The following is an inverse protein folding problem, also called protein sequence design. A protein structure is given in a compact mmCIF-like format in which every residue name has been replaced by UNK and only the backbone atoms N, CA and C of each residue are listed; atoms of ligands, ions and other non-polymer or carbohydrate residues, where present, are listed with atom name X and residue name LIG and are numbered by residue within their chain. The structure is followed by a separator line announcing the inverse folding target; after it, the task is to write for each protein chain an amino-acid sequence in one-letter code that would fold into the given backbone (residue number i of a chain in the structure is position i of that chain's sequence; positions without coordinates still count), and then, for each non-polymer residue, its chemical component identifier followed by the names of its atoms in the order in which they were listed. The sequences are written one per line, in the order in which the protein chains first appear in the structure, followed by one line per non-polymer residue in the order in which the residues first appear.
data_IF_099351054417
#
_entry.id   IF_099351054417
#
_cell.length_a   1.000
_cell.length_b   1.000
_cell.length_c   1.000
_cell.angle_alpha   90.00
_cell.angle_beta   90.00
_cell.angle_gamma   90.00
#
_symmetry.space_group_name_H-M   'P 1'
#
loop_
_entity.id
_entity.type
_entity.pdbx_description
1 polymer ?
#
# COMPACT_ATOMS: atom_id res chain seq x y z
N UNK A 1 -32.43 -46.62 34.05
CA UNK A 1 -31.37 -46.07 34.02
C UNK A 1 -30.22 -46.09 32.90
N UNK A 2 -30.58 -46.77 31.91
CA UNK A 2 -30.15 -47.15 30.89
C UNK A 2 -29.86 -45.96 29.87
N UNK A 3 -30.85 -44.74 29.84
CA UNK A 3 -30.47 -44.10 28.65
C UNK A 3 -30.11 -42.60 29.27
N UNK A 4 -29.65 -42.36 30.06
CA UNK A 4 -29.13 -40.98 31.09
C UNK A 4 -27.63 -41.20 30.49
N UNK A 5 -26.74 -41.58 30.15
CA UNK A 5 -25.21 -41.94 29.41
C UNK A 5 -25.15 -41.25 28.17
N UNK A 6 -26.20 -41.85 27.14
CA UNK A 6 -25.92 -40.77 26.23
C UNK A 6 -26.43 -39.44 26.08
N UNK A 7 -26.97 -38.71 26.92
CA UNK A 7 -27.61 -37.56 27.12
C UNK A 7 -26.62 -36.85 27.63
N UNK A 8 -25.77 -37.53 28.42
CA UNK A 8 -24.85 -36.72 29.41
C UNK A 8 -23.75 -36.27 28.18
N UNK A 9 -23.26 -37.45 27.64
CA UNK A 9 -22.72 -37.30 26.38
C UNK A 9 -22.71 -36.51 25.53
N UNK A 10 -24.00 -36.31 25.17
CA UNK A 10 -24.31 -34.91 24.19
C UNK A 10 -24.24 -33.70 24.64
N UNK A 11 -24.37 -33.65 26.21
CA UNK A 11 -24.06 -32.34 26.61
C UNK A 11 -22.71 -32.32 27.07
N UNK A 12 -21.71 -32.64 27.17
CA UNK A 12 -20.17 -33.32 27.03
C UNK A 12 -20.08 -32.58 25.33
N UNK A 13 -20.45 -32.45 24.39
CA UNK A 13 -20.19 -31.98 23.33
C UNK A 13 -20.48 -30.34 23.02
N UNK A 14 -21.21 -30.12 23.98
CA UNK A 14 -21.77 -28.02 23.46
C UNK A 14 -20.49 -27.79 24.26
N UNK A 15 -19.65 -27.58 24.79
CA UNK A 15 -18.49 -27.14 25.60
C UNK A 15 -17.89 -26.68 24.88
N UNK A 16 -17.30 -26.87 23.52
CA UNK A 16 -16.58 -26.51 22.65
C UNK A 16 -16.63 -24.90 22.56
N UNK A 17 -15.90 -23.78 23.17
CA UNK A 17 -15.93 -22.86 23.24
C UNK A 17 -14.94 -22.64 22.24
N UNK A 18 -15.29 -21.86 21.05
CA UNK A 18 -14.36 -21.39 20.05
C UNK A 18 -13.89 -20.71 20.96
N UNK A 19 -12.27 -20.72 20.64
CA UNK A 19 -11.10 -19.71 21.35
C UNK A 19 -11.37 -18.45 20.35
N UNK A 20 -11.53 -17.37 21.69
CA UNK A 20 -11.42 -15.86 21.11
C UNK A 20 -10.30 -15.20 20.52
N UNK A 21 -10.55 -14.98 19.21
CA UNK A 21 -9.20 -14.85 18.23
C UNK A 21 -8.55 -13.28 19.22
N UNK A 22 -7.80 -13.56 20.05
CA UNK A 22 -7.63 -12.22 20.17
C UNK A 22 -6.51 -11.43 19.17
N UNK A 23 -7.02 -9.93 18.98
CA UNK A 23 -6.31 -9.34 18.39
C UNK A 23 -4.56 -8.86 18.99
N UNK A 24 -4.55 -9.07 20.37
CA UNK A 24 -3.41 -8.63 21.22
C UNK A 24 -1.75 -9.91 20.10
N UNK A 25 -2.17 -11.18 19.49
CA UNK A 25 -1.42 -12.03 19.09
C UNK A 25 -1.03 -11.43 17.81
N UNK A 26 -1.88 -10.38 17.04
CA UNK A 26 -1.38 -10.02 15.89
C UNK A 26 -0.46 -8.52 16.35
N UNK A 27 -0.62 -7.99 17.18
CA UNK A 27 0.36 -6.61 17.77
C UNK A 27 1.96 -6.85 16.95
N UNK A 28 2.39 -8.00 17.63
CA UNK A 28 4.02 -8.08 17.17
C UNK A 28 3.80 -8.52 15.75
N UNK A 29 3.32 -8.51 14.86
CA UNK A 29 3.28 -9.27 13.51
C UNK A 29 2.94 -7.84 12.36
N UNK A 30 4.34 -6.82 12.52
CA UNK A 30 4.72 -6.22 11.15
C UNK A 30 4.40 -6.76 9.98
N UNK A 31 3.18 -6.54 9.36
CA UNK A 31 3.24 -6.59 7.97
C UNK A 31 4.62 -6.27 6.99
N UNK A 32 5.11 -7.68 6.00
CA UNK A 32 6.19 -6.93 5.28
C UNK A 32 5.77 -6.80 3.81
N UNK A 33 5.42 -5.54 3.52
CA UNK A 33 5.48 -5.69 2.04
C UNK A 33 6.27 -6.69 0.94
N UNK A 34 5.38 -7.46 0.44
CA UNK A 34 6.73 -8.51 -0.49
C UNK A 34 6.66 -8.05 -1.97
N UNK A 35 6.12 -6.94 -2.36
CA UNK A 35 6.23 -6.24 -3.96
C UNK A 35 4.96 -6.31 -4.47
N UNK A 36 4.57 -6.13 -5.54
CA UNK A 36 3.20 -6.37 -6.55
C UNK A 36 3.04 -7.45 -6.64
N UNK A 37 2.36 -8.34 -6.19
CA UNK A 37 1.66 -9.42 -6.57
C UNK A 37 1.39 -9.44 -8.00
N UNK A 38 1.99 -10.14 -8.61
CA UNK A 38 1.90 -10.62 -10.84
C UNK A 38 0.44 -9.88 -11.39
N UNK A 39 -0.45 -8.90 -10.53
CA UNK A 39 -1.75 -8.20 -11.26
C UNK A 39 -1.64 -6.71 -10.36
N UNK A 40 -1.11 -6.11 -9.85
CA UNK A 40 -1.00 -5.14 -8.72
C UNK A 40 -1.35 -3.88 -9.50
N UNK A 41 -1.70 -3.34 -10.65
CA UNK A 41 -1.79 -2.48 -11.36
C UNK A 41 -0.77 -2.25 -12.12
N UNK A 42 -1.36 -1.21 -13.34
CA UNK A 42 -1.10 -0.67 -14.47
C UNK A 42 0.66 0.37 -13.70
N UNK A 43 1.31 0.64 -14.02
CA UNK A 43 2.34 1.87 -14.21
C UNK A 43 1.07 2.75 -14.78
N UNK A 44 0.86 4.25 -13.99
CA UNK A 44 0.12 5.11 -14.12
C UNK A 44 1.24 6.65 -14.76
N UNK A 45 2.24 6.05 -13.58
CA UNK A 45 3.60 8.15 -14.27
C UNK A 45 4.56 7.12 -13.70
N UNK A 46 5.46 7.40 -14.75
CA UNK A 46 6.86 7.40 -14.06
C UNK A 46 7.60 8.84 -14.44
N UNK A 47 8.78 8.88 -13.67
CA UNK A 47 9.66 10.29 -13.70
C UNK A 47 11.36 9.91 -12.91
N UNK A 48 12.21 10.85 -13.94
CA UNK A 48 13.42 10.26 -13.66
C UNK A 48 14.30 11.56 -13.25
N UNK A 49 15.16 11.29 -12.20
CA UNK A 49 15.98 12.13 -11.94
C UNK A 49 16.93 12.08 -13.12
N UNK A 50 17.06 13.72 -14.16
CA UNK A 50 17.94 13.78 -15.17
C UNK A 50 19.33 13.91 -14.50
N UNK A 51 19.88 14.59 -13.66
CA UNK A 51 20.80 14.47 -13.35
C UNK A 51 21.79 12.95 -13.12
N UNK A 52 20.74 12.19 -12.26
CA UNK A 52 21.30 11.04 -12.58
C UNK A 52 20.01 9.41 -12.66
N UNK A 53 20.28 9.85 -13.85
CA UNK A 53 18.78 8.45 -14.40
C UNK A 53 18.47 6.81 -13.63
N UNK A 54 19.72 6.50 -12.92
CA UNK A 54 19.67 5.42 -12.26
C UNK A 54 18.67 5.30 -11.07
N UNK A 55 18.22 7.09 -10.76
CA UNK A 55 16.85 6.91 -9.57
C UNK A 55 15.67 7.59 -10.42
N UNK A 56 14.70 6.51 -10.02
CA UNK A 56 13.56 6.97 -10.92
C UNK A 56 12.40 6.37 -10.04
N UNK A 57 11.69 7.11 -10.37
CA UNK A 57 10.12 6.78 -9.48
C UNK A 57 9.42 6.41 -10.84
N UNK A 58 8.06 5.05 -9.99
CA UNK A 58 6.93 4.60 -10.79
C UNK A 58 5.91 4.88 -9.92
N UNK A 59 5.18 5.31 -10.88
CA UNK A 59 3.33 5.55 -9.59
C UNK A 59 2.53 4.36 -10.27
N UNK A 60 1.78 3.90 -9.80
CA UNK A 60 0.86 2.85 -9.99
C UNK A 60 -0.59 2.92 -9.67
N UNK A 61 -1.55 2.54 -10.31
CA UNK A 61 -2.92 2.69 -10.10
C UNK A 61 -3.29 2.02 -8.61
N UNK A 62 -2.86 0.83 -8.29
CA UNK A 62 -3.22 0.16 -7.12
C UNK A 62 -1.90 -0.77 -6.43
N UNK A 63 -1.21 -0.19 -6.83
CA UNK A 63 0.42 -0.65 -6.06
C UNK A 63 1.43 0.06 -5.46
N UNK A 64 0.70 1.18 -5.10
CA UNK A 64 1.93 2.50 -4.47
C UNK A 64 2.69 3.30 -5.05
N UNK A 65 3.75 3.40 -5.09
CA UNK A 65 4.74 4.59 -5.37
C UNK A 65 6.17 3.78 -5.31
N UNK A 66 6.72 3.69 -6.32
CA UNK A 66 8.37 2.57 -6.43
C UNK A 66 9.21 3.68 -6.75
N UNK A 67 10.38 3.15 -5.74
CA UNK A 67 11.31 3.99 -5.71
C UNK A 67 12.45 3.21 -6.71
N UNK A 68 13.20 2.99 -7.98
CA UNK A 68 14.29 2.62 -8.14
C UNK A 68 16.11 3.73 -7.98
N UNK A 69 16.76 3.00 -7.49
CA UNK A 69 18.24 3.77 -7.18
C UNK A 69 19.53 2.56 -8.06
N UNK A 70 18.54 1.80 -9.01
CA UNK A 70 19.56 1.18 -9.91
C UNK A 70 19.35 1.04 -11.27
N UNK A 71 18.70 2.00 -11.76
CA UNK A 71 17.96 2.06 -13.11
C UNK A 71 17.14 1.11 -13.61
N UNK A 72 16.24 0.89 -12.34
CA UNK A 72 15.05 0.32 -12.40
C UNK A 72 15.40 -1.65 -12.43
N UNK A 73 16.43 -1.92 -12.43
CA UNK A 73 16.72 -2.78 -11.74
C UNK A 73 16.16 -3.61 -10.57
N UNK A 74 15.97 -2.83 -9.62
CA UNK A 74 15.76 -2.93 -8.27
C UNK A 74 14.52 -1.69 -7.56
N UNK A 75 13.31 -2.07 -7.34
CA UNK A 75 12.45 -1.32 -6.91
C UNK A 75 11.98 -1.55 -5.51
N UNK A 76 11.91 -0.48 -4.92
CA UNK A 76 11.59 -0.30 -3.22
C UNK A 76 10.05 0.95 -2.86
N UNK A 77 9.27 0.26 -2.64
CA UNK A 77 8.09 1.02 -2.17
C UNK A 77 8.16 2.22 -1.21
N UNK A 78 8.03 2.91 -1.05
CA UNK A 78 8.17 4.54 -0.81
C UNK A 78 6.84 4.97 -0.20
N UNK A 79 5.63 4.77 -0.55
CA UNK A 79 4.68 5.44 -0.56
C UNK A 79 3.45 4.34 0.47
N UNK A 80 3.79 3.32 1.24
CA UNK A 80 2.76 2.13 1.92
C UNK A 80 2.47 2.64 3.35
N UNK A 81 3.09 4.04 3.71
CA UNK A 81 2.06 4.32 5.17
C UNK A 81 0.95 5.41 4.76
N UNK A 82 0.83 5.47 3.39
CA UNK A 82 0.15 6.46 3.19
C UNK A 82 -1.43 6.18 3.20
N UNK A 83 -2.20 7.30 3.01
CA UNK A 83 -4.11 6.60 3.32
C UNK A 83 -4.23 6.33 1.58
N UNK A 84 -3.34 5.98 0.24
CA UNK A 84 -4.14 5.35 -0.66
C UNK A 84 -2.48 4.68 -1.66
N UNK A 85 -2.49 3.36 -2.07
CA UNK A 85 -1.88 3.18 -2.88
C UNK A 85 -2.33 3.74 -4.41
N UNK A 86 -3.14 4.03 -4.53
CA UNK A 86 -3.58 4.79 -6.03
C UNK A 86 -2.76 5.97 -6.44
N UNK A 87 -1.69 6.26 -7.57
CA UNK A 87 -0.98 7.03 -7.73
C UNK A 87 -1.29 7.50 -9.14
N UNK A 88 -1.63 8.37 -9.55
CA UNK A 88 -2.23 8.70 -10.95
C UNK A 88 -1.06 9.78 -11.56
N UNK A 89 0.02 10.76 -10.50
CA UNK A 89 1.52 11.68 -11.44
C UNK A 89 2.22 11.33 -10.35
N UNK A 90 3.41 11.46 -10.84
CA UNK A 90 4.41 11.51 -9.82
C UNK A 90 5.73 12.43 -10.57
N UNK A 91 5.96 13.59 -9.75
CA UNK A 91 6.95 14.82 -10.80
C UNK A 91 8.16 15.28 -9.37
N UNK A 92 9.63 14.71 -10.30
CA UNK A 92 10.45 15.27 -9.61
C UNK A 92 11.39 16.68 -9.97
N UNK A 93 11.35 17.67 -9.15
CA UNK A 93 11.86 19.02 -9.21
C UNK A 93 13.19 18.70 -9.62
N UNK A 94 13.30 18.90 -10.63
CA UNK A 94 14.87 18.48 -11.59
C UNK A 94 16.18 19.22 -10.91
N UNK A 95 15.45 20.79 -10.59
CA UNK A 95 16.83 21.70 -9.70
C UNK A 95 16.88 21.19 -8.23
N UNK A 96 16.10 20.36 -7.49
CA UNK A 96 15.92 19.99 -6.14
C UNK A 96 15.86 18.24 -6.26
N UNK A 97 16.12 17.65 -6.43
CA UNK A 97 15.89 15.83 -6.64
C UNK A 97 15.44 15.29 -5.60
N UNK A 98 15.46 15.88 -4.74
CA UNK A 98 15.21 15.23 -3.02
C UNK A 98 13.69 15.94 -2.80
N UNK A 99 12.94 16.66 -4.11
CA UNK A 99 11.36 17.38 -3.78
C UNK A 99 11.52 16.50 -5.17
N UNK A 100 10.09 15.45 -4.09
CA UNK A 100 8.61 14.84 -5.15
C UNK A 100 7.45 15.34 -4.79
N UNK A 101 6.85 15.28 -5.94
CA UNK A 101 5.21 15.61 -6.10
C UNK A 101 4.50 14.28 -6.44
N UNK A 102 3.56 13.47 -5.53
CA UNK A 102 2.70 13.19 -5.94
C UNK A 102 1.52 13.07 -6.29
N UNK A 103 0.71 13.11 -7.21
CA UNK A 103 -0.52 13.24 -7.39
C UNK A 103 -1.65 12.01 -7.08
N UNK A 104 -2.49 11.39 -6.09
CA UNK A 104 -2.82 10.49 -5.73
C UNK A 104 -4.74 10.12 -6.48
N UNK A 105 -5.02 9.10 -6.72
CA UNK A 105 -5.81 8.74 -7.62
C UNK A 105 -5.74 8.34 -8.86
N UNK A 106 -6.69 7.90 -9.61
CA UNK A 106 -6.36 6.72 -11.41
C UNK A 106 -7.37 8.03 -11.95
N UNK A 107 -6.67 9.28 -12.96
CA UNK A 107 -6.95 9.65 -13.89
C UNK A 107 -7.74 9.15 -15.23
N UNK A 108 -7.24 8.38 -15.49
CA UNK A 108 -7.19 7.27 -16.97
C UNK A 108 -8.71 6.30 -16.74
N UNK A 109 -9.33 6.77 -17.75
CA UNK A 109 -10.80 6.42 -18.05
C UNK A 109 -10.79 4.99 -18.33
N UNK A 110 -11.61 4.27 -17.09
CA UNK A 110 -11.84 3.11 -17.22
C UNK A 110 -13.14 2.44 -16.17
N UNK A 111 -13.61 1.08 -16.39
CA UNK A 111 -14.57 0.71 -15.85
C UNK A 111 -14.72 1.05 -14.36
N UNK A 112 -12.82 0.92 -13.71
CA UNK A 112 -13.16 1.00 -12.04
C UNK A 112 -11.73 1.80 -12.24
N UNK A 113 -12.29 2.99 -11.17
CA UNK A 113 -11.46 4.09 -10.97
C UNK A 113 -11.08 3.93 -9.59
N UNK A 114 -9.55 4.06 -9.13
CA UNK A 114 -9.50 4.41 -7.36
C UNK A 114 -9.40 5.63 -7.10
N UNK A 115 -9.91 5.95 -5.96
CA UNK A 115 -10.19 7.26 -5.37
C UNK A 115 -8.76 8.02 -5.33
N UNK A 116 -8.56 8.50 -5.24
CA UNK A 116 -7.72 9.75 -4.77
C UNK A 116 -7.63 10.13 -3.11
N UNK A 117 -6.29 11.11 -2.87
CA UNK A 117 -6.74 11.40 -1.23
C UNK A 117 -5.94 12.47 -1.25
N UNK A 118 -5.81 13.46 -1.92
CA UNK A 118 -4.74 14.37 -2.50
C UNK A 118 -3.95 14.66 -3.03
N UNK A 119 -3.17 15.46 -2.62
CA UNK A 119 -1.77 16.26 -3.00
C UNK A 119 -0.65 15.66 -1.86
N UNK A 120 0.68 15.01 -2.29
CA UNK A 120 2.01 14.87 -1.10
C UNK A 120 3.01 15.13 -2.35
N UNK A 121 3.72 15.64 -1.18
CA UNK A 121 4.94 16.15 -1.50
C UNK A 121 6.16 15.56 -0.53
N UNK A 122 7.52 15.11 -1.16
CA UNK A 122 8.80 14.37 0.20
C UNK A 122 8.99 16.02 -0.35
N UNK A 123 10.56 15.75 0.83
CA UNK A 123 11.59 16.86 0.49
C UNK A 123 12.97 16.04 1.03
N UNK A 124 12.74 14.64 0.94
CA UNK A 124 13.51 13.96 1.14
C UNK A 124 13.93 12.61 0.60
N UNK A 125 13.50 12.67 -0.75
CA UNK A 125 13.38 11.92 -1.30
C UNK A 125 12.86 10.76 -1.65
N UNK A 126 11.39 11.01 -0.82
CA UNK A 126 10.63 10.03 -0.77
C UNK A 126 10.41 9.09 0.32
N UNK A 127 11.66 10.14 1.43
CA UNK A 127 11.28 8.97 2.88
C UNK A 127 10.19 9.44 3.34
N UNK A 128 9.54 10.71 3.88
CA UNK A 128 8.44 10.96 4.42
C UNK A 128 7.62 11.97 3.41
N UNK A 129 6.84 12.08 3.62
CA UNK A 129 5.75 12.33 2.72
C UNK A 129 4.62 13.87 3.43
N UNK A 130 4.37 14.67 3.08
CA UNK A 130 3.66 15.98 3.47
C UNK A 130 2.06 15.54 2.77
N UNK A 131 0.87 15.42 3.40
CA UNK A 131 -0.45 15.79 2.25
C UNK A 131 -0.40 17.41 2.39
N UNK A 132 -0.50 18.03 0.87
CA UNK A 132 -0.85 19.19 0.47
C UNK A 132 -2.41 19.42 0.53
N UNK A 133 -2.92 19.01 0.84
CA UNK A 133 -4.79 19.04 0.12
C UNK A 133 -5.09 18.78 -0.55
N UNK A 134 -6.69 19.12 -1.35
CA UNK A 134 -6.89 18.15 -2.28
C UNK A 134 -7.25 16.70 -2.05
N UNK A 135 -7.96 16.95 -0.51
CA UNK A 135 -8.50 15.42 -0.33
C UNK A 135 -9.69 14.56 -0.37
N UNK A 136 -10.14 15.21 -1.39
CA UNK A 136 -11.83 15.12 -2.12
C UNK A 136 -11.65 15.19 -3.33
N UNK A 137 -10.75 14.32 -4.20
CA UNK A 137 -10.58 14.10 -5.82
C UNK A 137 -10.81 13.09 -5.76
#
# INVERSE_FOLDING_TARGET
MKNILPILLLIVSFSASAQDFSMELLKTKTPRNIGPGGMSGRVTSIDVVHSNPDIMYAGTASGGLWKSTSGGIKWDPIFENEATASIGAVAVQQSNPSVIWVGTGEGNPRNSLNGGYGIYKSLDGGKNWILMGLEKT
#
